data_IF_948772100476
#
_entry.id   IF_948772100476
#
_cell.length_a   1.000
_cell.length_b   1.000
_cell.length_c   1.000
_cell.angle_alpha   90.00
_cell.angle_beta   90.00
_cell.angle_gamma   90.00
#
_symmetry.space_group_name_H-M   'P 1'
#
loop_
_entity.id
_entity.type
_entity.pdbx_description
1 polymer ?
#
# COMPACT_ATOMS: atom_id res chain seq x y z
N UNK A 1 -25.27 -3.40 9.18
CA UNK A 1 -26.20 -1.65 9.73
C UNK A 1 -25.73 -1.45 10.08
N UNK A 2 -24.84 -0.42 10.15
CA UNK A 2 -24.22 0.82 11.22
C UNK A 2 -24.61 1.84 11.41
N UNK A 3 -25.24 2.14 12.70
CA UNK A 3 -26.11 3.54 12.73
C UNK A 3 -25.22 3.96 13.71
N UNK A 4 -24.74 5.33 13.11
CA UNK A 4 -23.98 6.55 13.03
C UNK A 4 -24.95 7.51 13.27
N UNK A 5 -24.84 8.57 14.67
CA UNK A 5 -25.87 9.66 15.05
C UNK A 5 -24.62 10.73 13.90
N UNK A 6 -24.95 11.52 13.11
CA UNK A 6 -24.36 12.34 12.37
C UNK A 6 -24.27 14.06 13.04
N UNK A 7 -23.54 15.00 13.29
CA UNK A 7 -24.44 16.49 13.26
C UNK A 7 -25.19 17.20 12.35
N UNK A 8 -26.43 17.17 12.46
CA UNK A 8 -27.56 17.86 11.72
C UNK A 8 -26.92 18.52 10.45
N UNK A 9 -25.73 19.93 10.65
CA UNK A 9 -25.09 20.12 9.05
C UNK A 9 -24.24 19.12 8.38
N UNK A 10 -23.97 18.25 8.82
CA UNK A 10 -23.17 16.86 7.90
C UNK A 10 -24.32 16.20 7.43
N UNK A 11 -25.50 15.91 7.58
CA UNK A 11 -26.49 15.00 7.37
C UNK A 11 -27.12 15.80 6.39
N UNK A 12 -27.22 16.98 6.51
CA UNK A 12 -27.99 17.53 5.54
C UNK A 12 -26.90 18.02 4.26
N UNK A 13 -25.97 18.10 4.49
CA UNK A 13 -24.62 18.45 3.45
C UNK A 13 -24.68 17.02 2.40
N UNK A 14 -24.50 15.68 3.29
CA UNK A 14 -24.96 14.39 2.60
C UNK A 14 -26.13 14.25 1.83
N UNK A 15 -27.06 14.87 2.18
CA UNK A 15 -28.14 14.64 1.40
C UNK A 15 -28.21 15.36 0.33
N UNK A 16 -27.89 16.68 0.30
CA UNK A 16 -27.64 17.80 -0.90
C UNK A 16 -26.79 16.95 -2.20
N UNK A 17 -25.40 16.15 -1.38
CA UNK A 17 -24.69 16.06 -2.30
C UNK A 17 -24.82 15.13 -2.89
N UNK A 18 -25.79 14.18 -2.06
CA UNK A 18 -26.20 12.86 -2.97
C UNK A 18 -27.36 13.29 -3.61
N UNK A 19 -28.38 13.86 -3.87
CA UNK A 19 -29.47 14.07 -4.60
C UNK A 19 -28.69 14.63 -5.85
N UNK A 20 -27.33 15.62 -5.68
CA UNK A 20 -26.78 16.62 -6.80
C UNK A 20 -25.88 15.00 -7.59
N UNK A 21 -26.02 14.27 -6.73
CA UNK A 21 -25.27 12.74 -7.48
C UNK A 21 -26.34 11.91 -8.01
N UNK A 22 -27.69 12.13 -7.75
CA UNK A 22 -28.67 11.27 -8.51
C UNK A 22 -27.96 9.99 -7.57
N UNK A 23 -27.68 10.20 -6.43
CA UNK A 23 -26.85 8.64 -5.78
C UNK A 23 -27.91 8.48 -4.23
N UNK A 24 -28.05 7.25 -3.48
CA UNK A 24 -28.52 7.31 -2.55
C UNK A 24 -27.72 7.56 -1.54
N UNK A 25 -28.31 7.91 -0.45
CA UNK A 25 -26.89 8.28 1.20
C UNK A 25 -26.45 7.33 1.32
N UNK A 26 -26.72 6.46 1.74
CA UNK A 26 -25.95 5.16 1.76
C UNK A 26 -24.80 4.63 0.92
N UNK A 27 -25.21 4.72 -0.19
CA UNK A 27 -24.14 4.59 -1.13
C UNK A 27 -23.35 5.78 -1.48
N UNK A 28 -23.41 7.28 -1.55
CA UNK A 28 -22.56 8.04 -1.19
C UNK A 28 -21.85 7.53 0.02
N UNK A 29 -21.89 7.42 1.21
CA UNK A 29 -21.10 7.03 2.29
C UNK A 29 -20.20 6.14 2.17
N UNK A 30 -21.02 5.00 1.69
CA UNK A 30 -20.31 3.82 1.54
C UNK A 30 -18.94 4.23 0.32
N UNK A 31 -19.31 5.08 -0.90
CA UNK A 31 -18.11 5.04 -1.25
C UNK A 31 -17.04 6.01 -0.87
N UNK A 32 -17.54 7.08 -0.28
CA UNK A 32 -16.47 7.97 0.52
C UNK A 32 -15.89 6.88 1.78
N UNK A 33 -16.40 6.41 2.35
CA UNK A 33 -15.73 5.30 3.62
C UNK A 33 -14.60 4.31 2.69
N UNK A 34 -14.94 4.33 1.54
CA UNK A 34 -13.88 3.17 0.64
C UNK A 34 -12.71 4.18 0.13
N UNK A 35 -13.10 5.03 -0.55
CA UNK A 35 -12.06 6.21 -0.66
C UNK A 35 -11.24 6.54 0.17
N UNK A 36 -11.87 7.13 1.70
CA UNK A 36 -11.17 7.42 2.56
C UNK A 36 -10.22 5.91 3.03
N UNK A 37 -10.61 4.90 3.11
CA UNK A 37 -9.89 3.90 4.05
C UNK A 37 -8.81 3.84 2.34
N UNK A 38 -9.14 3.57 1.15
CA UNK A 38 -7.87 3.35 -0.06
C UNK A 38 -6.88 4.83 0.29
N UNK A 39 -7.17 5.83 0.55
CA UNK A 39 -6.36 6.96 0.68
C UNK A 39 -5.24 6.74 2.04
N UNK A 40 -5.91 5.95 3.08
CA UNK A 40 -5.08 5.78 4.31
C UNK A 40 -4.31 4.16 4.08
N UNK A 41 -4.94 2.94 3.14
CA UNK A 41 -3.93 2.36 2.61
C UNK A 41 -2.17 2.11 2.41
N UNK A 42 -1.64 3.01 2.99
CA UNK A 42 -0.06 2.55 2.62
C UNK A 42 0.38 1.33 2.30
N UNK A 43 1.04 1.28 0.78
CA UNK A 43 1.12 0.01 0.41
C UNK A 43 2.01 -1.05 1.54
N UNK A 44 1.91 -1.82 1.74
CA UNK A 44 2.84 -2.81 2.70
C UNK A 44 3.71 -2.58 1.92
N UNK A 45 5.13 -3.07 3.15
CA UNK A 45 6.52 -3.28 2.41
C UNK A 45 7.11 -4.42 1.53
N UNK A 46 6.10 -5.22 1.37
CA UNK A 46 5.98 -6.02 0.37
C UNK A 46 5.65 -5.68 -0.93
N UNK A 47 4.40 -5.23 -0.75
CA UNK A 47 3.14 -4.25 -1.75
C UNK A 47 4.65 -3.36 -2.52
N UNK A 48 4.90 -2.94 -1.64
CA UNK A 48 5.94 -1.51 -2.04
C UNK A 48 6.88 -2.18 -3.05
N UNK A 49 7.77 -3.28 -2.37
CA UNK A 49 8.97 -4.49 -2.99
C UNK A 49 8.47 -5.10 -4.29
N UNK A 50 7.23 -5.22 -4.50
CA UNK A 50 6.95 -6.17 -5.24
C UNK A 50 7.67 -5.79 -6.62
N UNK A 51 7.57 -4.97 -7.25
CA UNK A 51 7.86 -4.62 -8.70
C UNK A 51 9.93 -4.21 -8.59
N UNK A 52 10.26 -4.81 -7.65
CA UNK A 52 11.71 -4.83 -7.46
C UNK A 52 12.21 -6.23 -7.10
N UNK A 53 11.20 -7.12 -6.51
CA UNK A 53 11.77 -8.91 -6.23
C UNK A 53 12.05 -9.60 -7.58
N UNK A 54 12.62 -9.90 -7.65
CA UNK A 54 13.02 -11.00 -8.86
C UNK A 54 13.50 -10.20 -9.89
N UNK A 55 13.74 -9.03 -10.09
CA UNK A 55 13.93 -8.17 -11.12
C UNK A 55 15.90 -8.79 -11.41
N UNK A 56 16.34 -8.90 -10.22
CA UNK A 56 18.04 -8.79 -10.47
C UNK A 56 17.84 -10.11 -9.59
N UNK A 57 18.76 -11.13 -10.27
CA UNK A 57 19.47 -12.20 -9.47
C UNK A 57 21.07 -12.36 -9.74
N UNK A 58 21.50 -12.42 -8.92
CA UNK A 58 22.98 -12.75 -8.71
C UNK A 58 23.65 -14.13 -9.42
N UNK A 59 22.64 -15.06 -9.62
CA UNK A 59 22.74 -16.25 -9.97
C UNK A 59 23.39 -17.27 -8.86
N UNK A 60 23.69 -16.68 -8.12
CA UNK A 60 24.26 -17.36 -6.48
C UNK A 60 23.53 -17.22 -5.60
N UNK A 61 23.04 -18.60 -5.08
CA UNK A 61 21.87 -18.74 -3.54
C UNK A 61 22.76 -18.21 -2.71
N UNK A 62 23.82 -18.78 -2.63
CA UNK A 62 24.26 -18.54 -1.51
C UNK A 62 25.31 -16.85 -0.84
N UNK A 63 24.62 -15.93 -1.69
CA UNK A 63 25.60 -14.72 -1.72
C UNK A 63 24.82 -13.99 0.12
N UNK A 64 23.85 -14.80 0.44
CA UNK A 64 23.79 -14.23 1.74
C UNK A 64 24.33 -14.99 2.96
N UNK A 65 24.67 -16.67 2.80
CA UNK A 65 24.58 -17.20 3.58
C UNK A 65 26.37 -17.35 3.58
N UNK A 66 27.13 -17.47 2.89
CA UNK A 66 28.45 -17.55 2.10
C UNK A 66 29.37 -16.07 2.24
N UNK A 67 28.60 -14.43 3.05
CA UNK A 67 28.78 -13.36 2.64
C UNK A 67 30.50 -13.14 2.77
N UNK A 68 30.64 -13.68 3.99
CA UNK A 68 32.36 -13.72 4.28
C UNK A 68 33.44 -14.13 3.44
N UNK A 69 33.48 -14.79 3.22
CA UNK A 69 33.86 -16.00 2.26
C UNK A 69 34.02 -15.06 0.87
N UNK A 70 32.80 -15.14 0.25
CA UNK A 70 32.99 -14.33 -0.88
C UNK A 70 33.45 -13.38 -0.75
N UNK A 71 33.07 -12.03 0.06
CA UNK A 71 34.16 -11.07 0.17
C UNK A 71 35.72 -10.86 0.50
N UNK A 72 36.10 -11.71 0.80
CA UNK A 72 37.31 -12.16 1.23
C UNK A 72 37.91 -12.93 -0.33
N UNK A 73 37.67 -13.48 -0.94
CA UNK A 73 37.66 -14.31 -1.84
C UNK A 73 38.13 -12.98 -3.00
N UNK A 74 37.19 -12.05 -3.16
CA UNK A 74 37.21 -10.99 -3.81
C UNK A 74 37.78 -10.14 -4.01
N UNK A 75 38.23 -9.98 -2.30
CA UNK A 75 39.39 -8.72 -2.34
C UNK A 75 40.85 -9.54 -2.55
N UNK A 76 41.14 -10.73 -2.57
CA UNK A 76 42.22 -11.52 -2.46
C UNK A 76 42.56 -11.38 -4.03
N UNK A 77 41.56 -11.52 -4.69
CA UNK A 77 41.46 -11.78 -6.50
C UNK A 77 42.00 -10.33 -6.77
N UNK A 78 41.17 -9.30 -6.30
CA UNK A 78 42.13 -7.58 -6.42
C UNK A 78 43.51 -7.44 -6.06
N UNK A 79 44.17 -8.08 -5.04
CA UNK A 79 45.37 -7.66 -4.64
C UNK A 79 46.77 -8.79 -5.56
N UNK A 80 46.18 -9.48 -6.71
CA UNK A 80 46.90 -10.45 -7.41
C UNK A 80 47.15 -9.56 -8.64
#
# INVERSE_FOLDING_TARGET
>A
MITLRLDPKLEKAINNTARNLGMTKSELIRKSIDEYLGKLAKPNAWNAGQDLFGKYSSGQGNLSADRKEIVKNKIRAKRK
#
